data_IF_395661380882
#
_entry.id   IF_395661380882
#
_cell.length_a   1.000
_cell.length_b   1.000
_cell.length_c   1.000
_cell.angle_alpha   90.00
_cell.angle_beta   90.00
_cell.angle_gamma   90.00
#
_symmetry.space_group_name_H-M   'P 1'
#
loop_
_entity.id
_entity.type
_entity.pdbx_description
1 polymer ?
#
# COMPACT_ATOMS: atom_id res chain seq x y z
N UNK A 1 -9.60 -2.80 -10.82
CA UNK A 1 -9.77 -2.44 -9.36
C UNK A 1 -11.10 -2.87 -8.61
N UNK A 2 -10.53 -3.68 -7.52
CA UNK A 2 -11.19 -4.51 -6.36
C UNK A 2 -11.15 -3.79 -5.21
N UNK A 3 -12.59 -4.03 -4.58
CA UNK A 3 -12.67 -3.68 -3.23
C UNK A 3 -13.04 -5.00 -2.19
N UNK A 4 -12.48 -5.55 -1.27
CA UNK A 4 -12.26 -6.24 -0.22
C UNK A 4 -12.83 -6.09 0.96
N UNK A 5 -13.04 -6.84 1.72
CA UNK A 5 -13.68 -6.95 3.21
C UNK A 5 -13.13 -8.01 4.04
N UNK A 6 -13.26 -7.64 5.31
CA UNK A 6 -12.52 -8.47 6.43
C UNK A 6 -13.60 -7.74 7.37
N UNK A 7 -14.35 -8.72 8.10
CA UNK A 7 -15.56 -8.76 9.01
C UNK A 7 -15.69 -9.60 10.06
N UNK A 8 -15.49 -9.10 11.18
CA UNK A 8 -15.95 -9.92 12.29
C UNK A 8 -16.91 -9.45 13.50
N UNK A 9 -17.23 -9.32 14.42
CA UNK A 9 -18.35 -9.72 15.23
C UNK A 9 -18.35 -8.24 15.71
N UNK A 10 -17.11 -7.20 16.05
CA UNK A 10 -16.75 -6.03 16.20
C UNK A 10 -16.69 -4.84 15.18
N UNK A 11 -15.69 -4.98 13.93
CA UNK A 11 -15.58 -4.39 12.58
C UNK A 11 -15.50 -4.49 11.47
N UNK A 12 -15.59 -3.86 10.94
CA UNK A 12 -15.98 -4.20 9.08
C UNK A 12 -14.34 -3.52 8.37
N UNK A 13 -13.61 -4.01 7.92
CA UNK A 13 -12.84 -3.19 7.49
C UNK A 13 -12.78 -3.32 6.13
N UNK A 14 -12.34 -2.69 4.94
CA UNK A 14 -12.59 -2.38 3.20
C UNK A 14 -11.22 -1.83 2.91
N UNK A 15 -10.82 -2.71 2.18
CA UNK A 15 -9.41 -2.22 1.55
C UNK A 15 -9.76 -2.25 -0.20
N UNK A 16 -9.31 -1.39 -0.73
CA UNK A 16 -9.43 -1.50 -2.75
C UNK A 16 -7.92 -1.96 -2.82
N UNK A 17 -7.49 -2.93 -3.95
CA UNK A 17 -6.85 -2.87 -4.44
C UNK A 17 -5.72 -2.02 -5.07
N UNK A 18 -6.23 -0.80 -5.50
CA UNK A 18 -5.31 0.47 -6.23
C UNK A 18 -4.80 0.85 -4.53
N UNK A 19 -3.77 0.55 -4.98
CA UNK A 19 -2.47 0.90 -3.92
C UNK A 19 -2.53 0.18 -2.48
N UNK A 20 -3.68 -1.18 -2.49
CA UNK A 20 -3.31 -1.95 -1.66
C UNK A 20 -3.98 -1.17 0.08
N UNK A 21 -5.15 -0.13 -0.44
CA UNK A 21 -5.49 0.96 0.68
C UNK A 21 -6.60 0.63 1.63
N UNK A 22 -6.62 0.57 2.78
CA UNK A 22 -7.63 0.44 3.15
C UNK A 22 -8.47 1.82 3.46
N UNK A 23 -9.78 1.98 3.19
CA UNK A 23 -10.57 3.09 2.89
C UNK A 23 -11.96 3.12 3.70
N UNK A 24 -11.63 2.14 4.98
CA UNK A 24 -13.06 2.14 5.86
C UNK A 24 -12.64 1.23 7.03
N UNK A 25 -13.02 1.28 8.17
CA UNK A 25 -12.99 0.66 9.16
C UNK A 25 -13.48 1.04 10.40
N UNK A 26 -15.08 0.29 10.49
CA UNK A 26 -16.73 0.61 11.04
C UNK A 26 -16.30 -0.15 12.16
N UNK A 27 -17.14 0.09 12.92
CA UNK A 27 -17.57 -0.12 14.31
C UNK A 27 -18.89 -0.96 13.76
N UNK A 28 -18.63 -2.37 13.97
CA UNK A 28 -20.44 -3.01 13.33
C UNK A 28 -21.68 -2.69 14.10
N UNK A 29 -21.58 -1.78 15.46
CA UNK A 29 -22.64 -1.55 16.40
C UNK A 29 -22.85 -0.13 16.73
N UNK A 30 -22.49 0.36 16.47
CA UNK A 30 -22.22 2.05 16.48
C UNK A 30 -22.23 2.51 14.88
N UNK A 31 -21.69 2.11 14.14
CA UNK A 31 -21.53 2.60 12.60
C UNK A 31 -20.33 3.69 12.47
N UNK A 32 -19.63 3.74 13.55
CA UNK A 32 -18.86 5.02 13.68
C UNK A 32 -17.62 4.44 12.76
N UNK A 33 -17.36 5.20 11.46
CA UNK A 33 -16.11 4.74 10.67
C UNK A 33 -14.89 5.83 11.22
N UNK A 34 -13.98 5.07 11.75
CA UNK A 34 -12.84 5.21 12.34
C UNK A 34 -11.73 6.17 11.14
N UNK A 35 -11.72 6.04 10.35
CA UNK A 35 -10.69 7.01 8.97
C UNK A 35 -11.56 7.53 8.49
N UNK A 36 -10.46 8.68 7.90
CA UNK A 36 -10.82 9.90 6.65
C UNK A 36 -11.37 9.47 5.45
N UNK A 37 -12.44 9.40 5.32
CA UNK A 37 -13.61 9.76 4.00
C UNK A 37 -12.58 10.04 2.77
N UNK A 38 -11.71 10.56 2.86
CA UNK A 38 -11.24 10.88 1.44
C UNK A 38 -11.64 11.86 0.71
N UNK A 39 -12.55 13.00 1.47
CA UNK A 39 -13.03 14.22 1.19
C UNK A 39 -11.92 15.27 -0.24
N UNK A 40 -12.38 15.28 -1.14
CA UNK A 40 -11.17 15.53 -2.46
C UNK A 40 -10.93 16.83 -2.16
N UNK A 41 -11.82 18.29 -1.33
CA UNK A 41 -12.21 19.16 -1.03
C UNK A 41 -11.10 19.57 0.55
N UNK A 42 -10.37 18.61 1.31
CA UNK A 42 -9.44 18.78 2.03
C UNK A 42 -8.31 17.68 1.57
N UNK A 43 -8.32 16.34 1.59
CA UNK A 43 -7.26 15.35 0.80
C UNK A 43 -7.75 13.82 0.27
N UNK A 44 -7.79 13.66 -0.95
CA UNK A 44 -8.37 12.66 -1.50
C UNK A 44 -8.42 11.38 -1.34
N UNK A 45 -7.41 11.08 -0.42
CA UNK A 45 -6.71 9.74 0.43
C UNK A 45 -7.36 9.45 1.27
N UNK A 46 -6.78 8.17 2.22
CA UNK A 46 -7.27 7.36 3.14
C UNK A 46 -6.29 7.00 4.05
N UNK A 47 -5.59 6.17 3.26
CA UNK A 47 -4.49 5.38 3.77
C UNK A 47 -3.35 5.08 3.11
N UNK A 48 -2.67 5.46 2.08
CA UNK A 48 -1.98 5.69 0.83
C UNK A 48 -0.76 4.77 1.59
N UNK A 49 -0.24 3.94 1.00
CA UNK A 49 0.59 2.66 0.94
C UNK A 49 1.93 3.69 0.57
N UNK A 50 3.24 3.86 1.37
CA UNK A 50 4.48 4.84 0.67
C UNK A 50 5.24 3.92 0.26
N UNK A 51 5.97 3.78 -0.76
CA UNK A 51 6.84 3.02 -1.37
C UNK A 51 7.12 3.49 -2.94
N UNK A 52 8.71 3.07 -3.00
CA UNK A 52 9.81 2.71 -2.33
C UNK A 52 10.10 3.56 -1.49
N UNK A 53 9.70 5.16 -1.21
CA UNK A 53 9.70 5.65 -0.27
C UNK A 53 9.22 6.38 0.34
N UNK A 54 9.16 7.21 1.69
CA UNK A 54 8.14 7.94 2.17
C UNK A 54 9.25 9.75 2.05
N UNK A 55 8.43 10.66 2.13
CA UNK A 55 9.02 12.11 1.64
C UNK A 55 9.51 11.88 0.00
N UNK A 56 10.12 13.05 -0.32
CA UNK A 56 10.90 13.44 -1.22
C UNK A 56 12.27 13.12 -1.47
N UNK A 57 13.38 12.68 -2.18
CA UNK A 57 14.21 13.13 -2.73
C UNK A 57 14.62 14.56 -3.07
N UNK A 58 16.10 14.93 -2.50
CA UNK A 58 16.24 16.27 -3.03
C UNK A 58 16.19 16.36 -4.72
N UNK A 59 15.04 17.73 -4.67
CA UNK A 59 15.10 17.82 -6.45
C UNK A 59 14.23 16.50 -7.02
N UNK A 60 13.23 15.96 -6.14
CA UNK A 60 13.52 14.27 -6.71
C UNK A 60 13.65 13.87 -7.36
N UNK A 61 15.12 13.75 -7.36
CA UNK A 61 16.04 12.69 -7.75
C UNK A 61 17.25 11.86 -6.77
N UNK A 62 17.40 10.82 -7.54
CA UNK A 62 18.50 9.64 -6.98
C UNK A 62 19.30 9.58 -7.97
N UNK A 63 20.72 9.45 -7.58
CA UNK A 63 21.51 8.86 -8.46
C UNK A 63 22.39 7.42 -7.75
N UNK A 64 21.95 6.23 -9.18
CA UNK A 64 22.48 4.85 -8.51
C UNK A 64 23.17 4.12 -9.96
N UNK A 65 24.16 4.07 -9.94
CA UNK A 65 25.38 3.59 -10.46
C UNK A 65 25.69 4.66 -11.79
N UNK A 66 25.61 5.97 -11.46
CA UNK A 66 26.16 6.86 -12.03
C UNK A 66 24.52 7.46 -13.35
N UNK A 67 23.55 6.74 -13.25
CA UNK A 67 22.35 7.66 -13.68
C UNK A 67 21.66 8.13 -12.69
N UNK A 68 21.07 9.08 -12.90
CA UNK A 68 19.96 9.83 -12.22
C UNK A 68 18.13 9.16 -12.75
N UNK A 69 17.82 9.25 -11.59
CA UNK A 69 16.51 8.52 -11.61
C UNK A 69 15.13 9.40 -11.15
N UNK A 70 14.32 9.93 -11.83
CA UNK A 70 13.34 10.50 -10.52
C UNK A 70 11.94 9.94 -9.95
N UNK A 71 12.21 10.04 -8.96
CA UNK A 71 10.96 9.40 -8.10
C UNK A 71 9.69 10.65 -7.31
N UNK A 72 8.72 10.31 -7.58
CA UNK A 72 7.55 11.59 -6.65
C UNK A 72 7.80 10.92 -5.83
N UNK A 73 7.29 12.38 -4.71
CA UNK A 73 6.73 12.39 -3.54
C UNK A 73 6.01 11.05 -3.02
N UNK A 74 6.68 10.15 -1.85
CA UNK A 74 6.08 9.17 -1.79
C UNK A 74 6.22 7.44 -2.52
N UNK A 75 6.70 7.91 -4.02
CA UNK A 75 7.22 6.86 -4.40
C UNK A 75 5.95 6.83 -5.27
N UNK A 76 5.46 5.10 -5.60
CA UNK A 76 4.65 4.90 -7.03
C UNK A 76 3.36 3.75 -6.32
N UNK A 77 3.68 3.17 -5.31
CA UNK A 77 2.85 1.75 -5.09
C UNK A 77 1.47 2.54 -4.57
N UNK A 78 1.40 3.88 -4.10
CA UNK A 78 -0.11 3.73 -3.72
C UNK A 78 -0.83 4.12 -4.73
N UNK A 79 -0.17 4.42 -6.35
CA UNK A 79 -0.98 4.95 -7.61
C UNK A 79 -0.79 3.63 -8.52
N UNK A 80 -0.72 2.39 -8.17
CA UNK A 80 -0.90 1.05 -9.17
C UNK A 80 -1.58 0.13 -8.08
N UNK A 81 -1.96 -0.61 -9.44
CA UNK A 81 -3.00 -1.82 -9.34
C UNK A 81 -2.28 -3.30 -8.30
N UNK A 82 -2.71 -2.94 -6.75
CA UNK A 82 -1.82 -4.59 -6.36
C UNK A 82 -3.01 -5.83 -6.84
N UNK A 83 -2.32 -6.84 -7.10
CA UNK A 83 -2.54 -8.18 -7.36
C UNK A 83 -3.45 -8.95 -5.86
N UNK A 84 -4.77 -9.19 -5.73
CA UNK A 84 -4.88 -10.12 -4.76
C UNK A 84 -4.03 -11.50 -4.47
N UNK A 85 -3.19 -11.68 -3.23
CA UNK A 85 -2.52 -12.77 -2.86
C UNK A 85 -3.30 -13.96 -2.28
N UNK A 86 -4.10 -13.38 -1.55
CA UNK A 86 -4.74 -14.17 -0.42
C UNK A 86 -5.95 -13.82 0.39
N UNK A 87 -7.24 -14.22 0.62
CA UNK A 87 -7.40 -14.14 1.58
C UNK A 87 -8.12 -15.28 2.22
N UNK A 88 -8.59 -15.01 4.05
CA UNK A 88 -8.89 -16.24 4.82
C UNK A 88 -10.56 -14.68 5.53
N UNK A 89 -10.57 -15.33 6.32
CA UNK A 89 -11.46 -14.60 6.84
C UNK A 89 -11.36 -13.39 7.90
N UNK A 90 -10.21 -13.51 8.28
CA UNK A 90 -9.38 -12.84 9.46
C UNK A 90 -8.40 -12.03 8.76
N UNK A 91 -7.89 -12.46 7.42
CA UNK A 91 -6.51 -12.45 7.09
C UNK A 91 -6.81 -11.84 5.20
N UNK A 92 -6.12 -10.96 4.93
CA UNK A 92 -6.02 -10.55 3.55
C UNK A 92 -4.23 -10.07 3.25
N UNK A 93 -3.88 -10.31 2.00
CA UNK A 93 -2.82 -9.94 1.31
C UNK A 93 -2.68 -9.38 0.00
N UNK A 94 -1.92 -8.51 -0.59
CA UNK A 94 -2.52 -8.00 -1.56
C UNK A 94 -0.52 -7.95 -1.87
N UNK A 95 -0.50 -7.73 -3.31
CA UNK A 95 1.30 -8.29 -3.70
C UNK A 95 1.16 -7.12 -5.00
N UNK A 96 2.74 -6.39 -5.11
CA UNK A 96 3.02 -5.69 -6.04
C UNK A 96 4.51 -5.69 -6.67
N UNK A 97 4.35 -6.28 -7.91
CA UNK A 97 5.93 -6.40 -8.61
C UNK A 97 6.22 -5.29 -9.23
N UNK A 98 7.64 -5.45 -9.29
CA UNK A 98 7.88 -4.28 -10.71
C UNK A 98 7.72 -4.31 -11.66
N UNK A 99 8.07 -3.15 -12.47
CA UNK A 99 7.20 -3.30 -13.80
C UNK A 99 8.50 -2.37 -14.58
N UNK A 100 8.18 -2.50 -16.03
CA UNK A 100 9.06 -1.69 -16.68
C UNK A 100 9.15 -0.10 -16.01
N UNK A 101 8.21 0.13 -16.11
CA UNK A 101 7.64 2.12 -15.44
C UNK A 101 8.12 2.08 -13.95
N UNK A 102 8.33 1.31 -13.52
CA UNK A 102 9.03 0.82 -11.73
C UNK A 102 10.31 1.21 -12.02
N UNK A 103 11.12 0.23 -13.02
CA UNK A 103 12.31 0.30 -13.24
C UNK A 103 13.23 1.55 -14.15
N UNK A 104 12.24 2.28 -14.28
CA UNK A 104 12.69 3.74 -15.04
C UNK A 104 12.66 5.01 -13.69
N UNK A 105 12.07 4.38 -12.52
CA UNK A 105 12.31 5.13 -11.54
C UNK A 105 13.36 4.74 -10.46
N UNK A 106 12.61 3.39 -10.49
CA UNK A 106 13.52 2.65 -9.03
C UNK A 106 14.49 1.75 -9.66
N UNK A 107 15.41 1.37 -9.57
CA UNK A 107 15.88 0.82 -10.60
C UNK A 107 16.11 -0.96 -9.98
N UNK A 108 15.18 -1.22 -9.38
CA UNK A 108 15.33 -2.59 -8.39
C UNK A 108 14.01 -3.58 -8.90
N UNK A 109 14.33 -4.39 -8.92
CA UNK A 109 13.50 -5.27 -8.62
C UNK A 109 12.99 -5.80 -7.37
N UNK A 110 11.55 -5.93 -7.06
CA UNK A 110 10.89 -6.28 -5.50
C UNK A 110 9.80 -6.73 -5.82
N UNK A 111 9.33 -7.46 -4.96
CA UNK A 111 7.99 -7.83 -4.24
C UNK A 111 7.66 -6.85 -3.06
N UNK A 112 6.31 -6.04 -3.05
CA UNK A 112 6.01 -5.83 -2.18
C UNK A 112 4.51 -6.25 -1.68
N UNK A 113 4.68 -7.01 -0.52
CA UNK A 113 3.19 -7.34 -0.16
C UNK A 113 2.82 -6.76 1.00
N UNK A 114 1.49 -6.52 1.23
CA UNK A 114 0.60 -5.22 2.22
C UNK A 114 -0.61 -6.39 3.10
N UNK A 115 -0.43 -6.61 3.86
CA UNK A 115 -1.11 -7.60 4.22
C UNK A 115 -2.52 -7.18 5.28
N UNK A 116 -3.38 -7.24 5.72
CA UNK A 116 -4.31 -6.73 6.74
C UNK A 116 -5.12 -7.75 7.14
N UNK A 117 -5.13 -8.09 8.89
CA UNK A 117 -5.18 -8.50 9.81
C UNK A 117 -6.56 -8.37 10.36
N UNK A 118 -7.49 -8.53 11.39
CA UNK A 118 -8.77 -8.42 12.01
C UNK A 118 -9.08 -9.08 12.89
N UNK A 119 -8.65 -9.34 14.06
CA UNK A 119 -8.65 -9.62 15.28
C UNK A 119 -9.56 -8.54 16.28
N UNK A 120 -11.01 -9.73 17.04
CA UNK A 120 -11.64 -8.74 17.91
C UNK A 120 -11.61 -7.31 17.32
N UNK A 121 -11.52 -6.44 18.06
CA UNK A 121 -11.28 -4.71 18.11
C UNK A 121 -9.35 -4.07 17.27
N UNK A 122 -8.54 -4.88 16.78
CA UNK A 122 -7.38 -4.63 16.48
C UNK A 122 -7.39 -4.99 15.00
N UNK A 123 -6.74 -3.83 13.84
CA UNK A 123 -6.22 -4.07 13.06
C UNK A 123 -4.99 -4.20 12.91
N UNK A 124 -4.05 -5.16 12.71
CA UNK A 124 -2.77 -5.26 12.37
C UNK A 124 -2.60 -4.93 10.36
N UNK A 125 -1.90 -3.91 10.26
CA UNK A 125 -1.06 -3.52 9.13
C UNK A 125 0.13 -4.20 8.80
N UNK A 126 0.60 -5.22 8.20
CA UNK A 126 1.45 -6.09 8.08
C UNK A 126 2.67 -5.50 6.51
N UNK A 127 3.51 -5.78 6.30
CA UNK A 127 4.19 -5.45 5.22
C UNK A 127 5.43 -6.41 5.12
N UNK A 128 5.65 -7.18 3.56
CA UNK A 128 6.64 -7.61 3.42
C UNK A 128 7.24 -7.40 1.98
N UNK A 129 8.70 -6.99 1.99
CA UNK A 129 9.28 -6.66 1.38
C UNK A 129 9.95 -7.60 1.11
N UNK A 130 10.03 -7.98 -0.41
CA UNK A 130 11.19 -9.21 -0.70
C UNK A 130 12.09 -8.84 -1.50
N UNK A 131 13.28 -8.67 -1.92
CA UNK A 131 14.57 -8.05 -2.86
C UNK A 131 14.98 -9.48 -3.76
N UNK A 132 14.37 -9.91 -4.62
CA UNK A 132 14.78 -10.58 -5.58
C UNK A 132 16.31 -10.20 -6.10
N UNK A 133 17.26 -9.33 -6.31
CA UNK A 133 17.76 -8.76 -6.97
C UNK A 133 19.49 -10.07 -6.37
N UNK A 134 20.83 -9.60 -7.14
CA UNK A 134 21.14 -10.40 -6.72
C UNK A 134 22.26 -8.89 -5.95
N UNK A 135 21.79 -8.04 -5.42
CA UNK A 135 22.49 -7.25 -4.92
C UNK A 135 22.07 -6.32 -4.20
N UNK A 136 22.07 -5.42 -3.12
CA UNK A 136 21.72 -4.28 -1.97
C UNK A 136 20.19 -3.92 -2.75
N UNK A 137 19.14 -3.82 -2.49
CA UNK A 137 18.10 -2.93 -2.69
C UNK A 137 17.84 -1.57 -1.86
N UNK A 138 18.20 -0.47 -2.31
CA UNK A 138 18.25 1.06 -1.25
C UNK A 138 16.68 1.30 -1.12
#
# INVERSE_FOLDING_TARGET
MGAYQLKNEELTLTVISAGAEMKSLKDNKTEQEYLWQADPKFWGRTSPVLFPIVGNYVQKQSVYEGKTYTLSQHGFARDMEFDLESQTEEEIWFVLKDTESTLEKYPFHFILKVGYRLSGRQVEVMWKVENPNDKKMY
#
